data_IF_301034829040
#
_entry.id   IF_301034829040
#
_cell.length_a   1.000
_cell.length_b   1.000
_cell.length_c   1.000
_cell.angle_alpha   90.00
_cell.angle_beta   90.00
_cell.angle_gamma   90.00
#
_symmetry.space_group_name_H-M   'P 1'
#
loop_
_entity.id
_entity.type
_entity.pdbx_description
1 polymer ?
#
# COMPACT_ATOMS: atom_id res chain seq x y z
N UNK A 1 -22.25 22.72 -22.35
CA UNK A 1 -21.80 21.44 -22.49
C UNK A 1 -20.04 21.33 -21.95
N UNK A 2 -20.67 20.62 -20.85
CA UNK A 2 -19.78 19.98 -20.11
C UNK A 2 -18.48 19.33 -20.55
N UNK A 3 -17.52 20.31 -20.62
CA UNK A 3 -16.07 19.46 -21.15
C UNK A 3 -15.13 19.02 -20.06
N UNK A 4 -15.54 17.95 -19.87
CA UNK A 4 -14.46 17.30 -18.65
C UNK A 4 -12.81 17.27 -19.46
N UNK A 5 -11.95 17.94 -18.33
CA UNK A 5 -10.67 18.15 -18.97
C UNK A 5 -10.23 17.06 -19.67
N UNK A 6 -9.32 17.01 -20.86
CA UNK A 6 -8.65 16.08 -21.61
C UNK A 6 -8.11 15.22 -20.51
N UNK A 7 -8.38 13.87 -20.41
CA UNK A 7 -7.55 13.11 -20.02
C UNK A 7 -5.75 12.84 -20.20
N UNK A 8 -5.15 13.30 -18.86
CA UNK A 8 -3.59 13.85 -18.44
C UNK A 8 -3.00 12.12 -19.61
N UNK A 9 -1.85 12.03 -20.14
CA UNK A 9 -1.60 11.46 -21.18
C UNK A 9 -0.04 11.18 -20.57
N UNK A 10 0.23 9.97 -20.39
CA UNK A 10 1.62 9.36 -19.85
C UNK A 10 2.76 7.91 -20.52
N UNK A 11 3.59 8.28 -21.00
CA UNK A 11 4.70 7.44 -21.21
C UNK A 11 5.15 6.50 -20.43
N UNK A 12 5.60 5.46 -20.43
CA UNK A 12 6.24 4.78 -19.41
C UNK A 12 7.84 4.63 -19.61
N UNK A 13 8.31 4.69 -18.44
CA UNK A 13 9.85 4.49 -18.83
C UNK A 13 10.62 3.61 -17.89
N UNK A 14 11.47 2.06 -18.70
CA UNK A 14 11.58 1.15 -17.39
C UNK A 14 13.34 0.75 -18.10
N UNK A 15 14.00 0.78 -17.02
CA UNK A 15 15.42 0.12 -17.41
C UNK A 15 15.48 -1.24 -16.83
N UNK A 16 16.21 -2.08 -17.60
CA UNK A 16 15.69 -3.79 -17.06
C UNK A 16 17.51 -3.54 -16.55
N UNK A 17 17.52 -3.79 -15.35
CA UNK A 17 19.33 -4.26 -14.92
C UNK A 17 19.78 -5.22 -15.26
N UNK A 18 20.79 -5.60 -15.09
CA UNK A 18 21.63 -6.86 -15.31
C UNK A 18 21.23 -8.07 -13.98
N UNK A 19 20.66 -9.13 -14.41
CA UNK A 19 19.99 -9.69 -13.01
C UNK A 19 18.36 -10.03 -12.68
N UNK A 20 17.79 -8.83 -13.40
CA UNK A 20 16.37 -8.96 -13.44
C UNK A 20 15.51 -9.72 -15.01
N UNK A 21 14.97 -10.26 -15.01
CA UNK A 21 14.37 -11.04 -15.90
C UNK A 21 13.48 -10.58 -16.85
N UNK A 22 13.23 -10.89 -18.13
CA UNK A 22 12.12 -10.12 -18.88
C UNK A 22 10.59 -10.49 -18.14
N UNK A 23 10.57 -11.42 -17.59
CA UNK A 23 9.22 -11.36 -17.47
C UNK A 23 9.08 -10.58 -15.68
N UNK A 24 9.89 -10.27 -15.11
CA UNK A 24 9.62 -9.46 -14.13
C UNK A 24 9.66 -8.36 -14.02
N UNK A 25 10.41 -7.86 -15.40
CA UNK A 25 10.80 -6.49 -15.70
C UNK A 25 9.10 -5.80 -16.57
N UNK A 26 9.03 -7.02 -17.44
CA UNK A 26 7.62 -6.77 -17.76
C UNK A 26 6.28 -6.63 -16.77
N UNK A 27 6.53 -7.45 -15.80
CA UNK A 27 5.49 -7.30 -14.60
C UNK A 27 5.77 -6.25 -13.91
N UNK A 28 6.69 -5.35 -14.07
CA UNK A 28 6.65 -4.15 -12.73
C UNK A 28 6.70 -2.89 -14.23
N UNK A 29 6.71 -3.20 -14.96
CA UNK A 29 6.11 -2.15 -16.38
C UNK A 29 4.53 -2.07 -16.00
N UNK A 30 3.97 -3.39 -16.09
CA UNK A 30 2.26 -3.72 -16.27
C UNK A 30 2.38 -3.01 -14.60
N UNK A 31 2.52 -3.57 -13.93
CA UNK A 31 2.45 -2.41 -12.38
C UNK A 31 2.03 -1.13 -12.39
N UNK A 32 3.35 -0.68 -13.04
CA UNK A 32 3.32 1.26 -13.11
C UNK A 32 2.42 1.34 -13.78
N UNK A 33 1.83 0.82 -14.88
CA UNK A 33 0.69 1.05 -16.16
C UNK A 33 -0.46 0.88 -15.21
N UNK A 34 -0.81 0.24 -13.97
CA UNK A 34 -1.90 0.11 -13.49
C UNK A 34 -1.81 1.12 -12.64
N UNK A 35 -0.79 1.73 -11.72
CA UNK A 35 -0.51 2.77 -10.76
C UNK A 35 -0.84 3.95 -11.46
N UNK A 36 -0.45 4.41 -12.88
CA UNK A 36 -0.97 5.43 -13.42
C UNK A 36 -2.23 5.59 -14.14
N UNK A 37 -3.00 4.45 -14.72
CA UNK A 37 -4.43 4.18 -14.82
C UNK A 37 -5.27 4.45 -13.29
N UNK A 38 -4.36 4.52 -12.10
CA UNK A 38 -4.86 4.62 -11.05
C UNK A 38 -5.28 6.23 -10.81
N UNK A 39 -4.12 6.75 -11.16
CA UNK A 39 -4.20 8.60 -11.17
C UNK A 39 -4.95 9.04 -11.91
N UNK A 40 -5.38 8.05 -13.00
CA UNK A 40 -6.86 8.64 -13.88
C UNK A 40 -5.79 9.26 -15.78
N UNK A 41 -4.37 8.66 -15.33
CA UNK A 41 -3.90 9.38 -16.99
C UNK A 41 -4.15 7.78 -17.55
N UNK A 42 -3.99 8.44 -19.09
CA UNK A 42 -3.78 7.39 -20.51
C UNK A 42 -2.65 6.79 -20.14
N UNK A 43 -1.92 5.90 -20.39
CA UNK A 43 -0.36 5.12 -20.66
C UNK A 43 -0.63 5.40 -22.66
N UNK A 44 0.12 6.07 -22.96
CA UNK A 44 0.29 5.95 -24.19
C UNK A 44 1.28 5.12 -24.80
N UNK A 45 1.94 4.68 -24.48
CA UNK A 45 3.23 4.01 -24.61
C UNK A 45 4.43 3.74 -23.42
N UNK A 46 4.99 2.44 -23.68
CA UNK A 46 6.31 2.03 -23.03
C UNK A 46 7.28 1.79 -23.66
N UNK A 47 8.76 2.68 -23.48
CA UNK A 47 9.94 3.00 -23.79
C UNK A 47 10.90 1.65 -22.62
N UNK A 48 11.48 0.85 -22.90
CA UNK A 48 11.89 -0.34 -22.38
C UNK A 48 13.49 -0.31 -23.03
N UNK A 49 14.85 -0.17 -22.01
CA UNK A 49 15.86 -0.33 -22.08
C UNK A 49 16.76 -1.52 -21.24
N UNK A 50 17.58 -2.26 -21.99
CA UNK A 50 18.35 -3.08 -20.58
C UNK A 50 19.69 -2.71 -20.86
N UNK A 51 20.37 -2.84 -19.74
CA UNK A 51 21.41 -1.94 -18.71
C UNK A 51 21.97 -2.38 -17.78
N UNK A 52 23.21 -2.51 -18.02
CA UNK A 52 24.07 -2.81 -16.98
C UNK A 52 24.17 -1.88 -15.04
N UNK A 53 23.75 -0.80 -15.65
CA UNK A 53 23.63 0.23 -14.75
C UNK A 53 22.77 1.58 -15.63
N UNK A 54 21.94 2.20 -14.32
CA UNK A 54 21.32 3.20 -14.88
C UNK A 54 22.03 4.86 -15.02
N UNK A 55 21.85 5.31 -15.94
CA UNK A 55 22.23 6.27 -16.67
C UNK A 55 22.45 7.42 -15.31
N UNK A 56 23.49 7.93 -14.45
CA UNK A 56 23.94 8.85 -13.85
C UNK A 56 22.94 10.41 -14.34
N UNK A 57 22.92 10.58 -15.60
CA UNK A 57 21.97 11.57 -15.86
C UNK A 57 20.89 11.55 -16.27
N UNK A 58 20.51 10.75 -16.68
CA UNK A 58 19.44 10.81 -17.86
C UNK A 58 18.34 9.19 -17.40
N UNK A 59 19.08 8.41 -17.06
CA UNK A 59 18.43 6.88 -16.93
C UNK A 59 18.57 6.19 -17.84
N UNK A 60 18.17 6.90 -19.12
CA UNK A 60 17.99 6.31 -20.06
C UNK A 60 19.52 6.41 -21.16
N UNK A 61 20.33 5.95 -22.14
CA UNK A 61 21.16 6.27 -22.88
C UNK A 61 20.41 6.90 -24.03
N UNK A 62 21.39 7.97 -24.59
CA UNK A 62 21.10 8.70 -25.92
C UNK A 62 20.57 8.75 -26.77
N UNK A 63 20.30 6.84 -27.40
CA UNK A 63 19.38 7.33 -28.37
C UNK A 63 17.64 7.07 -27.94
N UNK A 64 17.73 6.27 -26.81
CA UNK A 64 16.50 5.91 -26.34
C UNK A 64 16.36 7.60 -26.07
N UNK A 65 16.81 8.53 -25.29
CA UNK A 65 16.00 9.42 -25.09
C UNK A 65 15.80 10.28 -26.10
N UNK A 66 16.55 10.50 -27.37
CA UNK A 66 15.80 11.01 -28.46
C UNK A 66 14.89 10.45 -28.76
N UNK A 67 14.58 9.26 -28.67
CA UNK A 67 13.14 9.14 -29.03
C UNK A 67 12.19 9.02 -28.36
N UNK A 68 12.49 8.96 -26.55
CA UNK A 68 11.40 9.54 -25.79
C UNK A 68 10.90 11.10 -26.09
N UNK A 69 12.00 12.09 -26.40
CA UNK A 69 11.95 13.59 -26.75
C UNK A 69 11.36 13.16 -27.87
N UNK A 70 11.42 12.86 -29.02
CA UNK A 70 10.83 12.80 -30.24
C UNK A 70 9.01 12.48 -30.03
N UNK A 71 8.83 11.41 -29.33
CA UNK A 71 7.33 11.09 -28.67
C UNK A 71 7.05 12.15 -27.73
N UNK A 72 7.49 12.99 -27.15
CA UNK A 72 7.09 14.19 -26.06
C UNK A 72 6.69 15.19 -26.64
N UNK A 73 7.96 15.58 -27.57
CA UNK A 73 7.99 16.82 -28.59
C UNK A 73 9.14 17.45 -27.98
N UNK A 74 10.05 16.93 -27.32
CA UNK A 74 11.18 17.71 -26.41
C UNK A 74 12.38 17.46 -27.67
N UNK A 75 13.40 18.43 -27.08
CA UNK A 75 14.59 18.44 -27.78
C UNK A 75 15.84 17.13 -27.50
N UNK A 76 15.33 16.51 -27.07
CA UNK A 76 16.48 15.43 -26.46
C UNK A 76 17.82 15.48 -26.27
N UNK A 77 18.26 17.29 -25.81
CA UNK A 77 19.38 17.55 -25.35
C UNK A 77 19.10 18.08 -24.13
N UNK A 78 19.96 17.46 -23.25
CA UNK A 78 19.96 17.73 -21.93
C UNK A 78 21.36 18.96 -22.08
N UNK A 79 20.52 20.08 -21.74
CA UNK A 79 21.60 21.25 -21.94
C UNK A 79 23.29 21.06 -21.37
N UNK A 80 24.02 21.30 -21.73
CA UNK A 80 25.91 21.21 -20.74
C UNK A 80 25.68 22.37 -19.76
N UNK A 81 25.59 21.38 -18.65
CA UNK A 81 26.77 22.18 -17.66
C UNK A 81 27.65 21.51 -17.69
N UNK A 82 28.99 22.26 -18.24
CA UNK A 82 30.27 21.53 -18.09
C UNK A 82 30.57 20.35 -19.03
N UNK A 83 31.04 20.02 -20.10
CA UNK A 83 31.50 19.19 -20.71
C UNK A 83 32.58 18.69 -19.73
N UNK A 84 32.12 17.33 -18.91
CA UNK A 84 33.22 16.89 -19.20
C UNK A 84 33.65 16.11 -20.33
N UNK A 85 34.98 16.20 -20.33
CA UNK A 85 35.56 15.50 -21.54
C UNK A 85 35.08 13.65 -21.49
N UNK A 86 34.22 13.01 -21.78
CA UNK A 86 34.05 12.00 -21.91
C UNK A 86 35.05 11.42 -22.88
N UNK A 87 36.27 10.47 -22.13
CA UNK A 87 37.06 9.51 -22.33
C UNK A 87 36.84 8.50 -23.96
N UNK A 88 37.67 8.41 -24.42
CA UNK A 88 37.23 7.95 -26.01
C UNK A 88 36.93 6.13 -25.17
N UNK A 89 37.23 5.65 -23.73
CA UNK A 89 36.96 4.50 -23.77
C UNK A 89 35.44 4.21 -23.28
N UNK A 90 34.54 5.62 -22.94
CA UNK A 90 33.21 5.46 -22.50
C UNK A 90 32.43 5.54 -23.69
N UNK A 91 33.13 6.20 -24.99
CA UNK A 91 32.13 5.89 -26.01
C UNK A 91 32.02 4.63 -26.93
N UNK A 92 33.19 3.43 -26.61
CA UNK A 92 32.98 2.38 -27.17
C UNK A 92 32.32 1.53 -26.37
N UNK A 93 32.06 1.93 -24.93
CA UNK A 93 31.08 0.69 -24.47
C UNK A 93 29.77 1.45 -24.39
N UNK A 94 29.23 2.25 -24.74
CA UNK A 94 27.99 2.79 -24.97
C UNK A 94 27.22 2.61 -26.39
N UNK A 95 28.23 1.91 -27.56
CA UNK A 95 28.06 1.41 -28.63
C UNK A 95 27.52 0.08 -28.55
N UNK A 96 28.02 -0.57 -27.48
CA UNK A 96 28.02 -2.60 -27.34
C UNK A 96 26.66 -2.61 -26.72
N UNK A 97 25.88 -1.51 -25.66
CA UNK A 97 24.83 -1.96 -25.39
C UNK A 97 23.08 -1.61 -25.89
N UNK A 98 23.39 -1.28 -27.51
CA UNK A 98 22.31 -0.67 -28.05
C UNK A 98 22.00 -1.71 -29.35
N UNK A 99 21.85 -2.96 -28.48
CA UNK A 99 20.90 -4.07 -28.92
C UNK A 99 19.61 -4.14 -28.51
N UNK A 100 18.49 -3.43 -29.54
CA UNK A 100 16.99 -3.98 -29.97
C UNK A 100 15.89 -4.50 -28.82
N UNK A 101 15.60 -3.46 -27.92
CA UNK A 101 13.68 -3.93 -28.17
C UNK A 101 13.13 -2.96 -28.80
N UNK A 102 11.98 -3.88 -29.05
CA UNK A 102 11.24 -2.81 -30.68
C UNK A 102 10.33 -2.15 -29.23
N UNK A 103 10.14 -0.88 -29.92
CA UNK A 103 9.00 0.05 -28.78
C UNK A 103 8.10 -0.53 -29.01
N UNK A 104 7.12 -0.71 -28.12
CA UNK A 104 5.40 -1.18 -28.19
C UNK A 104 5.03 0.15 -28.45
N UNK A 105 4.85 0.92 -29.15
CA UNK A 105 4.61 2.56 -29.60
C UNK A 105 2.91 1.85 -30.05
N UNK A 106 1.84 2.34 -28.84
CA UNK A 106 0.67 2.42 -30.16
C UNK A 106 0.49 4.03 -30.27
N UNK A 107 1.43 4.69 -30.75
CA UNK A 107 0.93 6.12 -30.68
C UNK A 107 1.58 6.43 -32.06
N UNK A 108 0.77 7.19 -33.12
CA UNK A 108 1.21 8.10 -34.05
C UNK A 108 1.61 9.46 -33.65
N UNK A 109 3.18 8.96 -34.53
CA UNK A 109 3.56 10.42 -33.44
C UNK A 109 3.21 12.04 -34.53
N UNK A 110 1.95 11.61 -35.58
CA UNK A 110 2.09 12.78 -36.19
C UNK A 110 0.16 13.33 -35.95
N UNK A 111 -0.39 12.80 -35.43
CA UNK A 111 -1.90 12.77 -35.10
C UNK A 111 -2.33 13.01 -33.84
N UNK A 112 -1.83 12.15 -32.66
CA UNK A 112 -2.16 12.20 -31.56
C UNK A 112 -1.18 13.29 -30.27
N UNK A 113 -2.00 13.98 -29.69
CA UNK A 113 -1.38 14.74 -28.85
C UNK A 113 -0.41 14.14 -27.85
N UNK A 114 0.03 14.87 -27.58
CA UNK A 114 1.67 14.41 -26.76
C UNK A 114 1.78 13.97 -25.51
N UNK A 115 2.34 13.24 -25.30
CA UNK A 115 2.57 12.82 -23.36
C UNK A 115 2.85 14.21 -22.66
N UNK A 116 1.79 14.66 -21.75
CA UNK A 116 2.69 15.75 -20.63
C UNK A 116 3.47 15.01 -19.35
N UNK A 117 2.92 13.57 -19.36
CA UNK A 117 3.68 12.66 -18.34
C UNK A 117 4.65 11.86 -19.04
N UNK A 118 6.56 11.98 -18.12
CA UNK A 118 7.13 10.36 -17.91
C UNK A 118 6.95 10.21 -16.60
N UNK A 119 6.91 8.80 -17.48
CA UNK A 119 6.99 8.03 -16.27
C UNK A 119 7.93 7.21 -15.60
N UNK A 120 8.72 7.11 -14.79
CA UNK A 120 9.92 6.27 -14.72
C UNK A 120 9.63 5.10 -13.46
N UNK A 121 9.79 3.68 -13.82
CA UNK A 121 9.66 2.50 -12.83
C UNK A 121 10.86 2.74 -11.80
N UNK A 122 11.93 3.02 -11.89
CA UNK A 122 13.01 3.03 -10.75
C UNK A 122 12.97 4.90 -10.34
N UNK A 123 13.42 4.67 -9.16
CA UNK A 123 14.00 5.83 -8.39
C UNK A 123 15.00 6.42 -8.74
N UNK A 124 14.54 7.84 -9.02
CA UNK A 124 15.78 8.77 -9.53
C UNK A 124 15.93 9.85 -8.97
N UNK A 125 16.76 10.32 -8.87
CA UNK A 125 17.62 11.82 -8.47
C UNK A 125 16.93 12.91 -9.00
N UNK A 126 16.86 13.80 -7.85
CA UNK A 126 16.72 15.24 -8.78
C UNK A 126 17.62 15.83 -9.71
N UNK A 127 18.57 15.66 -10.12
CA UNK A 127 19.32 15.56 -11.07
C UNK A 127 18.99 15.25 -12.35
N UNK A 128 18.93 13.89 -12.42
CA UNK A 128 17.90 12.82 -13.48
C UNK A 128 16.10 13.08 -13.71
N UNK A 129 15.64 13.62 -12.86
CA UNK A 129 14.25 14.58 -13.09
C UNK A 129 14.42 15.64 -14.13
N UNK A 130 15.49 16.78 -13.66
CA UNK A 130 15.73 17.71 -13.91
C UNK A 130 15.90 17.83 -15.34
N UNK A 131 16.51 16.97 -15.86
CA UNK A 131 17.39 16.91 -17.13
C UNK A 131 16.40 15.80 -18.01
N UNK A 132 15.36 14.58 -17.41
CA UNK A 132 14.55 13.77 -18.49
C UNK A 132 13.59 15.52 -18.67
N UNK A 133 13.17 16.37 -18.04
CA UNK A 133 11.92 17.06 -18.44
C UNK A 133 13.06 18.37 -19.06
N UNK A 134 14.23 18.60 -19.09
CA UNK A 134 14.87 19.52 -20.11
C UNK A 134 14.91 19.01 -21.45
N UNK A 135 15.03 17.27 -21.78
CA UNK A 135 15.21 16.61 -23.02
C UNK A 135 13.71 16.55 -23.36
N UNK A 136 12.80 15.86 -22.23
CA UNK A 136 11.53 15.85 -23.41
C UNK A 136 10.64 16.91 -22.89
N UNK A 137 11.06 17.56 -22.34
CA UNK A 137 9.57 19.19 -22.43
C UNK A 137 8.57 18.38 -21.89
N UNK A 138 8.12 17.32 -21.34
CA UNK A 138 7.18 16.99 -20.07
C UNK A 138 7.68 16.85 -18.99
N UNK A 139 6.24 16.55 -18.01
CA UNK A 139 6.83 16.40 -16.35
C UNK A 139 6.97 15.21 -15.91
N UNK A 140 8.24 14.92 -15.09
CA UNK A 140 8.85 14.10 -15.21
C UNK A 140 8.11 12.60 -13.53
N UNK A 141 7.57 12.32 -13.49
CA UNK A 141 7.34 11.53 -11.76
C UNK A 141 8.70 9.56 -11.92
N UNK A 142 8.70 9.54 -11.05
CA UNK A 142 9.32 8.28 -10.77
C UNK A 142 8.37 7.60 -9.55
N UNK A 143 8.27 6.24 -9.96
CA UNK A 143 7.52 5.13 -9.26
C UNK A 143 7.01 5.75 -7.95
N UNK A 144 8.50 6.39 -7.05
CA UNK A 144 7.72 6.90 -5.80
C UNK A 144 6.81 8.26 -5.61
N UNK A 145 6.94 8.84 -6.57
CA UNK A 145 6.01 10.46 -7.30
C UNK A 145 4.69 10.02 -7.50
N UNK A 146 4.16 8.37 -7.98
CA UNK A 146 2.88 8.38 -8.69
C UNK A 146 2.46 7.79 -7.10
N UNK A 147 2.87 7.04 -6.57
CA UNK A 147 2.54 5.96 -5.09
C UNK A 147 1.89 7.21 -4.28
N UNK A 148 2.91 8.53 -3.96
CA UNK A 148 2.77 9.43 -3.19
C UNK A 148 1.52 10.30 -3.56
N UNK A 149 1.26 10.57 -5.14
CA UNK A 149 0.23 10.73 -5.59
C UNK A 149 -0.74 10.31 -5.37
N UNK A 150 -1.32 9.18 -5.56
CA UNK A 150 -2.01 8.44 -5.35
C UNK A 150 -2.70 8.82 -4.02
N UNK A 151 -1.63 8.10 -3.21
CA UNK A 151 -2.12 8.34 -1.63
C UNK A 151 -2.44 9.89 -1.18
N UNK A 152 -1.94 10.79 -1.68
CA UNK A 152 -2.59 12.09 -1.67
C UNK A 152 -4.17 12.63 -1.84
N UNK A 153 -4.51 11.76 -2.96
CA UNK A 153 -5.62 11.46 -3.64
C UNK A 153 -6.93 10.82 -2.53
N UNK A 154 -6.62 9.70 -2.21
CA UNK A 154 -7.50 8.53 -1.60
C UNK A 154 -7.07 8.65 -0.17
N UNK A 155 -6.39 9.88 0.48
CA UNK A 155 -6.05 9.85 2.23
C UNK A 155 -7.65 10.97 2.57
N UNK A 156 -8.78 10.01 3.11
CA UNK A 156 -9.66 10.56 3.70
C UNK A 156 -9.59 11.15 5.55
N UNK A 157 -9.31 9.85 5.85
CA UNK A 157 -9.01 10.30 7.38
C UNK A 157 -8.26 11.60 7.91
N UNK A 158 -7.81 12.26 8.70
CA UNK A 158 -6.60 13.44 9.54
C UNK A 158 -5.54 12.89 9.49
N UNK A 159 -5.21 11.55 10.21
CA UNK A 159 -4.17 10.84 9.88
C UNK A 159 -3.75 10.43 9.13
N UNK A 160 -4.33 10.00 7.74
CA UNK A 160 -3.93 9.34 6.62
C UNK A 160 -3.41 10.73 5.60
N UNK A 161 -4.07 11.81 5.66
CA UNK A 161 -3.47 13.63 5.15
C UNK A 161 -2.26 13.65 6.00
N UNK A 162 -2.52 13.71 7.13
CA UNK A 162 -1.14 14.20 7.80
C UNK A 162 0.26 13.18 7.28
N UNK A 163 0.32 11.95 7.26
CA UNK A 163 0.78 10.86 6.68
C UNK A 163 1.64 11.18 5.67
N UNK A 164 0.61 11.27 4.29
CA UNK A 164 0.77 11.22 3.23
C UNK A 164 1.23 13.07 3.16
N UNK A 165 1.26 13.88 3.38
CA UNK A 165 1.68 15.41 3.24
C UNK A 165 2.92 15.14 4.05
N UNK A 166 3.24 14.57 4.95
CA UNK A 166 4.91 14.40 5.35
C UNK A 166 5.65 13.65 3.80
N UNK A 167 5.13 12.38 3.94
CA UNK A 167 5.77 11.89 2.80
C UNK A 167 6.48 12.76 1.16
N UNK A 168 4.71 13.18 0.94
CA UNK A 168 4.73 14.51 -0.40
C UNK A 168 5.98 15.07 0.29
N UNK A 169 5.84 16.00 1.24
CA UNK A 169 7.03 17.18 1.60
C UNK A 169 8.79 16.43 1.59
N UNK A 170 8.44 15.72 2.06
CA UNK A 170 10.11 14.89 2.30
C UNK A 170 10.45 14.38 0.68
N UNK A 171 9.32 13.88 -0.39
CA UNK A 171 9.25 13.22 -1.78
C UNK A 171 9.96 14.78 -2.55
N UNK A 172 9.18 16.00 -2.02
CA UNK A 172 9.06 17.18 -3.24
C UNK A 172 10.58 18.28 -2.82
N UNK A 173 10.81 18.35 -1.47
CA UNK A 173 11.88 18.59 -0.71
C UNK A 173 13.41 19.03 -1.74
N UNK A 174 13.92 17.59 -1.93
CA UNK A 174 15.13 17.21 -2.21
C UNK A 174 15.11 17.90 -3.98
N UNK A 175 13.59 18.02 -4.57
CA UNK A 175 13.43 18.08 -6.06
C UNK A 175 13.01 19.65 -6.36
N UNK A 176 13.17 20.33 -5.34
CA UNK A 176 12.89 21.79 -5.02
C UNK A 176 14.15 22.59 -6.25
N UNK A 177 13.17 24.13 -6.90
CA UNK A 177 14.17 24.61 -7.83
C UNK A 177 14.39 26.04 -7.46
N UNK A 178 15.54 26.50 -7.69
CA UNK A 178 15.86 27.82 -8.34
C UNK A 178 15.44 28.07 -9.25
N UNK A 179 13.66 29.17 -9.39
CA UNK A 179 13.07 29.06 -10.38
C UNK A 179 14.46 30.22 -11.24
N UNK A 180 14.99 29.95 -12.80
CA UNK A 180 15.45 30.55 -13.81
C UNK A 180 14.82 31.97 -13.79
N UNK A 181 15.48 33.29 -13.35
CA UNK A 181 14.85 34.14 -12.88
C UNK A 181 15.30 35.11 -11.35
N UNK A 182 15.58 34.34 -10.11
CA UNK A 182 15.58 34.95 -9.13
C UNK A 182 16.99 35.68 -9.21
N UNK A 183 16.87 36.62 -9.63
CA UNK A 183 17.97 37.72 -9.96
C UNK A 183 18.84 37.95 -8.48
N UNK A 184 19.91 37.56 -8.75
CA UNK A 184 21.40 37.82 -8.07
C UNK A 184 20.83 39.73 -8.16
N UNK A 185 20.72 39.86 -7.14
CA UNK A 185 20.69 41.48 -6.52
C UNK A 185 22.32 41.33 -6.11
N UNK A 186 23.05 41.68 -6.86
CA UNK A 186 24.20 41.59 -6.08
C UNK A 186 24.05 43.12 -5.33
N UNK A 187 23.64 42.89 -3.99
CA UNK A 187 23.05 43.51 -3.08
C UNK A 187 23.90 43.23 -1.43
N UNK A 188 25.13 43.51 -1.10
CA UNK A 188 25.60 43.42 0.16
C UNK A 188 24.91 43.41 1.16
N UNK A 189 24.69 41.82 1.75
CA UNK A 189 23.38 41.78 2.77
C UNK A 189 23.41 40.16 2.18
N UNK A 190 23.70 39.15 3.90
CA UNK A 190 23.65 37.95 3.56
C UNK A 190 22.23 37.93 3.83
N UNK A 191 21.64 37.84 2.84
CA UNK A 191 19.28 37.22 2.67
C UNK A 191 20.09 35.91 2.34
N UNK A 192 19.27 35.11 2.98
CA UNK A 192 18.93 33.34 2.64
C UNK A 192 18.41 33.40 1.24
N UNK A 193 19.12 32.44 0.12
CA UNK A 193 18.56 32.66 -0.83
C UNK A 193 16.77 32.49 -0.76
N UNK A 194 15.68 32.39 -1.62
CA UNK A 194 14.48 32.22 -1.81
C UNK A 194 14.28 30.96 -1.79
N UNK A 195 15.49 30.28 -1.82
CA UNK A 195 14.93 28.14 -2.26
C UNK A 195 15.85 28.12 -1.06
N UNK A 196 17.12 28.61 -0.16
CA UNK A 196 16.71 28.41 1.69
C UNK A 196 15.74 28.94 2.49
N UNK A 197 15.07 29.65 2.32
CA UNK A 197 13.83 30.42 2.73
C UNK A 197 12.36 29.15 2.46
N UNK A 198 12.72 28.88 1.61
CA UNK A 198 11.33 27.41 0.90
C UNK A 198 11.66 26.32 1.87
N UNK A 199 12.80 26.12 1.56
CA UNK A 199 13.66 24.68 2.25
C UNK A 199 13.38 24.96 3.86
N UNK A 200 13.50 26.17 4.59
CA UNK A 200 13.48 26.29 5.56
C UNK A 200 11.88 26.23 6.04
N UNK A 201 11.16 26.81 5.62
CA UNK A 201 9.28 26.62 5.24
C UNK A 201 8.44 25.15 5.42
N UNK A 202 9.36 24.31 4.50
CA UNK A 202 9.29 23.16 4.42
C UNK A 202 9.81 22.21 6.10
N UNK A 203 10.64 22.32 6.70
CA UNK A 203 11.79 21.74 7.39
C UNK A 203 10.42 22.59 8.39
N UNK A 204 9.93 23.48 8.95
CA UNK A 204 9.09 23.86 10.07
C UNK A 204 7.73 23.50 9.71
N UNK A 205 6.90 23.30 8.63
CA UNK A 205 6.07 22.39 8.39
C UNK A 205 6.07 20.97 8.33
N UNK A 206 7.14 20.16 8.34
CA UNK A 206 7.39 18.81 8.35
C UNK A 206 7.41 18.67 10.14
N UNK A 207 8.12 19.64 10.94
CA UNK A 207 8.21 19.43 12.37
C UNK A 207 6.25 19.75 12.89
N UNK A 208 5.92 20.61 12.41
CA UNK A 208 4.30 20.75 13.03
C UNK A 208 3.82 19.35 12.44
N UNK A 209 3.93 19.18 11.29
CA UNK A 209 2.40 17.54 10.70
C UNK A 209 3.15 16.76 11.67
N UNK A 210 4.40 15.71 12.15
CA UNK A 210 4.84 15.50 12.99
C UNK A 210 4.63 15.24 14.07
N UNK A 211 4.51 16.99 14.89
CA UNK A 211 3.57 17.04 15.85
C UNK A 211 2.23 16.92 16.58
N UNK A 212 1.73 17.28 15.73
CA UNK A 212 0.44 16.63 14.99
C UNK A 212 0.12 14.98 15.20
N UNK A 213 1.01 14.93 14.00
CA UNK A 213 0.54 13.16 14.09
C UNK A 213 0.95 12.32 14.97
N UNK A 214 1.56 12.66 16.12
CA UNK A 214 2.04 12.24 17.28
C UNK A 214 1.09 12.31 18.30
N UNK A 215 0.29 13.42 18.75
CA UNK A 215 -0.36 13.69 19.38
C UNK A 215 -1.50 12.80 19.00
N UNK A 216 -2.28 12.55 17.73
CA UNK A 216 -3.22 11.90 17.43
C UNK A 216 -2.75 10.29 17.86
N UNK A 217 -1.84 10.00 17.27
CA UNK A 217 -0.80 8.13 17.87
C UNK A 217 -1.08 8.18 19.11
N UNK A 218 -1.08 9.16 20.15
CA UNK A 218 -1.26 8.92 21.45
C UNK A 218 -2.57 8.91 22.04
N UNK A 219 -3.66 9.82 21.27
CA UNK A 219 -4.95 9.44 21.59
C UNK A 219 -5.10 8.11 21.10
N UNK A 220 -4.72 7.55 20.25
CA UNK A 220 -5.26 6.14 19.46
C UNK A 220 -4.65 5.01 20.76
N UNK A 221 -3.21 5.25 20.89
CA UNK A 221 -2.62 4.35 22.05
C UNK A 221 -3.56 4.31 23.09
N UNK A 222 -4.05 5.18 23.72
CA UNK A 222 -4.99 5.16 24.77
C UNK A 222 -6.32 4.79 24.88
N UNK A 223 -6.58 4.43 23.35
CA UNK A 223 -8.06 4.03 23.04
C UNK A 223 -7.63 2.12 22.90
N UNK A 224 -6.39 2.35 22.47
CA UNK A 224 -5.87 0.89 22.06
C UNK A 224 -5.40 0.18 23.25
N UNK A 225 -5.23 0.68 24.49
CA UNK A 225 -5.41 -0.20 25.69
C UNK A 225 -6.42 -0.75 26.25
N UNK A 226 -7.65 -0.35 26.14
CA UNK A 226 -9.01 -0.42 26.54
C UNK A 226 -9.48 -1.65 25.91
N UNK A 227 -9.23 -1.54 24.22
CA UNK A 227 -9.47 -2.59 23.70
C UNK A 227 -8.86 -4.28 23.41
N UNK A 228 -7.86 -4.12 24.76
CA UNK A 228 -6.55 -5.35 23.83
C UNK A 228 -7.76 -7.16 24.20
N UNK A 229 -9.01 -7.21 24.88
CA UNK A 229 -9.61 -8.46 24.72
C UNK A 229 -10.33 -8.50 23.64
N UNK A 230 -10.30 -7.49 22.46
CA UNK A 230 -11.51 -7.69 20.97
C UNK A 230 -10.82 -8.98 20.31
N UNK A 231 -11.56 -9.63 19.74
CA UNK A 231 -11.02 -10.66 18.75
C UNK A 231 -10.97 -10.10 17.93
N UNK A 232 -10.03 -9.88 16.90
CA UNK A 232 -9.29 -8.90 15.83
C UNK A 232 -8.41 -9.61 14.43
N UNK A 233 -9.02 -9.87 13.39
CA UNK A 233 -8.59 -10.18 12.78
C UNK A 233 -8.03 -9.17 11.51
N UNK A 234 -6.73 -8.95 11.02
CA UNK A 234 -6.36 -8.23 9.85
C UNK A 234 -6.17 -8.61 8.12
N UNK A 235 -6.48 -8.36 7.59
CA UNK A 235 -6.63 -8.41 5.98
C UNK A 235 -5.16 -8.25 5.45
N UNK A 236 -4.14 -8.88 5.31
CA UNK A 236 -2.66 -8.14 5.08
C UNK A 236 -2.51 -8.94 3.55
N UNK A 237 -1.69 -8.41 2.58
CA UNK A 237 -1.27 -8.65 1.59
C UNK A 237 -1.29 -7.82 0.18
N UNK A 238 -0.79 -8.06 -0.82
CA UNK A 238 -0.69 -7.09 -2.04
C UNK A 238 -1.62 -6.30 -2.20
N UNK A 239 -1.20 -5.34 -3.11
CA UNK A 239 -2.38 -4.35 -3.63
C UNK A 239 -3.33 -4.92 -4.65
N UNK A 240 -4.61 -5.03 -4.66
CA UNK A 240 -5.41 -5.75 -5.70
C UNK A 240 -5.31 -7.20 -5.41
N UNK A 241 -4.99 -7.80 -4.57
CA UNK A 241 -5.02 -8.79 -3.90
C UNK A 241 -6.76 -9.26 -3.51
N UNK A 242 -7.70 -8.71 -3.85
CA UNK A 242 -9.01 -8.84 -3.26
C UNK A 242 -9.48 -8.88 -1.67
N UNK A 243 -8.72 -8.38 -0.96
CA UNK A 243 -8.91 -7.54 0.42
C UNK A 243 -10.14 -7.21 1.00
N UNK A 244 -10.23 -5.85 0.24
CA UNK A 244 -11.42 -5.17 0.45
C UNK A 244 -12.52 -6.11 -0.36
N UNK A 245 -12.95 -6.74 -1.02
CA UNK A 245 -13.92 -7.62 -1.51
C UNK A 245 -14.31 -9.01 -0.65
N UNK A 246 -13.37 -9.30 0.30
CA UNK A 246 -13.02 -10.49 1.01
C UNK A 246 -13.85 -9.61 2.43
N UNK A 247 -12.98 -8.61 2.41
CA UNK A 247 -13.84 -7.67 3.78
C UNK A 247 -15.13 -7.75 3.64
N UNK A 248 -15.79 -6.90 2.50
CA UNK A 248 -17.34 -6.70 2.03
C UNK A 248 -18.08 -8.01 1.96
N UNK A 249 -17.56 -9.33 1.60
CA UNK A 249 -18.27 -10.89 1.47
C UNK A 249 -18.25 -11.36 3.29
N UNK A 250 -17.06 -11.06 4.02
CA UNK A 250 -16.93 -11.21 5.29
C UNK A 250 -18.15 -10.44 6.28
N UNK A 251 -18.09 -8.88 5.83
CA UNK A 251 -18.90 -8.46 6.98
C UNK A 251 -19.98 -7.81 6.49
N UNK A 252 -20.71 -7.76 4.95
CA UNK A 252 -21.68 -7.71 4.34
C UNK A 252 -21.64 -5.65 4.38
N UNK A 253 -20.58 -5.36 4.62
CA UNK A 253 -20.66 -4.10 4.48
C UNK A 253 -20.50 -3.27 3.22
N UNK A 254 -20.76 -2.05 2.81
CA UNK A 254 -20.66 -1.20 1.70
C UNK A 254 -19.52 -0.69 1.44
N UNK A 255 -18.26 -1.72 1.28
CA UNK A 255 -16.80 -1.22 1.26
C UNK A 255 -16.70 -1.05 -0.02
N UNK A 256 -15.97 0.36 -0.70
CA UNK A 256 -15.45 0.55 -1.77
C UNK A 256 -14.78 -0.36 -2.55
N UNK A 257 -15.16 -1.11 -3.15
CA UNK A 257 -14.27 -2.35 -3.79
C UNK A 257 -14.14 -1.58 -5.37
N UNK A 258 -12.91 -1.16 -5.83
CA UNK A 258 -12.79 -0.93 -7.24
C UNK A 258 -11.58 -1.23 -7.96
N UNK A 259 -11.60 -2.01 -9.06
CA UNK A 259 -9.99 -2.55 -9.82
C UNK A 259 -9.23 -1.48 -9.83
N UNK A 260 -8.65 -0.97 -9.06
CA UNK A 260 -7.86 -0.03 -8.18
C UNK A 260 -6.82 -0.07 -7.41
N UNK A 261 -5.55 0.11 -7.94
CA UNK A 261 -4.55 -0.01 -6.85
C UNK A 261 -4.47 0.67 -5.96
N UNK A 262 -4.17 0.62 -4.36
CA UNK A 262 -4.81 1.50 -3.22
C UNK A 262 -6.06 2.20 -3.26
N UNK A 263 -7.24 1.19 -3.57
CA UNK A 263 -8.63 1.67 -3.51
C UNK A 263 -8.88 1.71 -1.91
N UNK A 264 -8.04 0.77 -0.87
CA UNK A 264 -7.96 1.19 0.46
C UNK A 264 -6.66 1.85 1.16
N UNK A 265 -6.89 3.12 1.53
CA UNK A 265 -5.67 3.77 1.92
C UNK A 265 -6.03 3.73 3.84
N UNK A 266 -7.44 4.64 4.01
CA UNK A 266 -7.56 4.34 5.61
C UNK A 266 -8.52 2.76 6.16
N UNK A 267 -7.73 2.38 7.24
CA UNK A 267 -8.20 0.84 7.91
C UNK A 267 -9.76 1.27 8.06
N UNK A 268 -10.10 0.10 7.46
CA UNK A 268 -11.92 -0.05 7.98
C UNK A 268 -12.13 -1.57 8.73
N UNK A 269 -12.63 -1.27 9.90
CA UNK A 269 -13.26 -1.93 11.26
C UNK A 269 -14.32 -2.96 10.81
N UNK A 270 -14.73 -3.49 10.63
CA UNK A 270 -16.63 -4.29 10.55
C UNK A 270 -16.39 -5.35 11.16
N UNK A 271 -17.69 -5.60 12.11
CA UNK A 271 -17.47 -7.03 13.03
C UNK A 271 -18.28 -8.16 11.69
N UNK A 272 -17.93 -9.17 11.65
CA UNK A 272 -18.04 -10.18 11.16
C UNK A 272 -19.43 -10.69 10.97
N UNK A 273 -20.25 -10.77 10.13
CA UNK A 273 -21.22 -11.12 9.48
C UNK A 273 -21.74 -12.98 9.50
N UNK A 274 -22.63 -13.39 10.04
CA UNK A 274 -23.36 -12.66 11.01
C UNK A 274 -22.48 -12.70 12.16
N UNK A 275 -23.21 -11.48 13.20
CA UNK A 275 -22.33 -11.48 14.09
C UNK A 275 -22.19 -12.58 15.11
N UNK A 276 -20.39 -12.88 15.60
CA UNK A 276 -20.28 -13.85 16.81
C UNK A 276 -20.39 -13.15 17.80
N UNK A 277 -20.40 -14.34 18.82
CA UNK A 277 -20.40 -13.92 20.44
C UNK A 277 -19.36 -14.80 21.04
N UNK A 278 -18.43 -14.30 21.65
CA UNK A 278 -17.98 -12.46 21.57
C UNK A 278 -17.34 -11.88 19.77
N UNK A 279 -17.80 -10.75 19.52
CA UNK A 279 -17.65 -10.40 18.56
C UNK A 279 -16.00 -10.18 18.28
N UNK A 280 -16.27 -11.10 16.37
CA UNK A 280 -14.80 -11.24 15.77
C UNK A 280 -15.00 -9.30 14.92
N UNK A 281 -14.08 -9.30 14.96
CA UNK A 281 -13.73 -7.44 14.33
C UNK A 281 -12.54 -8.22 12.94
N UNK A 282 -12.92 -7.40 11.81
CA UNK A 282 -12.45 -7.86 10.41
C UNK A 282 -11.81 -6.31 10.48
N UNK A 283 -10.70 -6.43 10.20
CA UNK A 283 -9.65 -5.04 9.18
C UNK A 283 -9.00 -5.16 7.90
N UNK A 284 -9.64 -4.39 7.27
CA UNK A 284 -9.10 -3.95 5.51
C UNK A 284 -7.80 -3.13 6.14
N UNK A 285 -6.88 -3.48 5.69
CA UNK A 285 -5.88 -2.52 5.42
C UNK A 285 -4.72 -2.05 4.07
N UNK A 286 -4.09 -1.37 4.26
CA UNK A 286 -3.33 -0.74 2.97
C UNK A 286 -2.43 -2.02 2.24
N UNK A 287 -2.84 -2.10 0.72
CA UNK A 287 -2.43 -2.73 -0.07
C UNK A 287 -1.07 -2.75 -0.02
N UNK A 288 -0.06 -3.69 -0.05
CA UNK A 288 1.26 -3.75 -0.19
C UNK A 288 2.01 -3.16 -1.75
N UNK A 289 2.77 -3.03 -1.99
CA UNK A 289 3.26 -2.95 -3.46
C UNK A 289 4.69 -3.36 -3.56
N UNK A 290 5.48 -3.64 -4.64
CA UNK A 290 6.88 -3.55 -4.59
C UNK A 290 7.51 -2.48 -4.65
N UNK A 291 8.96 -2.26 -4.39
CA UNK A 291 9.40 -0.48 -4.62
C UNK A 291 8.69 0.27 -3.55
N UNK A 292 7.99 -0.14 -2.62
CA UNK A 292 6.85 1.06 -1.48
C UNK A 292 8.26 1.38 -0.93
N UNK A 293 8.84 2.86 -1.38
CA UNK A 293 9.59 3.25 -0.19
C UNK A 293 9.46 3.32 1.23
N UNK A 294 10.66 3.17 2.00
CA UNK A 294 10.53 3.19 3.73
C UNK A 294 10.09 4.45 4.15
N UNK A 295 10.39 5.73 3.41
CA UNK A 295 9.84 6.59 4.27
C UNK A 295 8.19 6.54 4.26
N UNK A 296 7.54 5.89 2.83
CA UNK A 296 6.05 5.95 3.34
C UNK A 296 5.55 4.68 3.99
N UNK A 297 6.41 3.91 4.24
CA UNK A 297 6.46 2.52 5.19
C UNK A 297 6.13 2.61 6.56
N UNK A 298 7.35 3.89 6.65
CA UNK A 298 7.51 3.80 8.15
C UNK A 298 6.18 5.54 8.70
N UNK A 299 5.40 6.32 7.58
CA UNK A 299 4.53 6.99 8.23
C UNK A 299 3.09 6.37 7.63
N UNK A 300 3.08 5.32 6.91
CA UNK A 300 2.15 3.95 7.41
C UNK A 300 1.90 3.06 8.86
N UNK A 301 2.99 3.72 9.28
CA UNK A 301 3.00 2.37 10.80
C UNK A 301 1.88 2.41 11.68
N UNK A 302 1.12 3.79 11.65
CA UNK A 302 -0.22 3.27 11.83
C UNK A 302 -1.40 2.90 11.47
N UNK A 303 -1.45 3.15 10.20
CA UNK A 303 -2.80 2.22 9.63
C UNK A 303 -1.97 0.60 9.42
N UNK A 304 -0.91 0.79 9.47
CA UNK A 304 -0.15 -0.69 9.66
C UNK A 304 -0.17 -1.55 10.91
N UNK A 305 -0.70 -0.43 11.65
CA UNK A 305 -0.89 -1.31 13.38
C UNK A 305 -2.22 -2.01 13.80
N UNK A 306 -3.16 -1.92 13.12
CA UNK A 306 -3.70 -2.80 13.01
C UNK A 306 -3.30 -4.10 12.41
N UNK A 307 -2.69 -4.02 11.60
CA UNK A 307 -1.91 -5.64 11.67
C UNK A 307 -1.27 -6.55 12.93
N UNK A 308 -0.37 -4.91 13.63
CA UNK A 308 -0.19 -5.25 15.12
C UNK A 308 -0.60 -5.88 16.33
N UNK A 309 -2.27 -5.20 16.34
CA UNK A 309 -2.92 -5.62 16.96
C UNK A 309 -4.11 -6.58 16.70
N UNK A 310 -4.18 -7.44 15.78
CA UNK A 310 -4.18 -8.49 15.46
C UNK A 310 -4.20 -9.44 16.37
N UNK A 311 -5.46 -10.89 16.56
CA UNK A 311 -5.19 -11.76 16.86
C UNK A 311 -4.63 -12.72 15.60
N UNK A 312 -4.97 -12.71 14.67
CA UNK A 312 -4.93 -13.77 13.54
C UNK A 312 -4.68 -11.91 11.95
N UNK A 313 -3.67 -12.85 11.31
CA UNK A 313 -3.34 -12.22 10.32
C UNK A 313 -3.91 -13.15 8.97
N UNK A 314 -4.49 -12.24 8.47
CA UNK A 314 -4.66 -13.61 6.91
C UNK A 314 -3.83 -12.54 5.41
N UNK A 315 -3.15 -13.59 4.88
CA UNK A 315 -2.57 -13.07 3.99
C UNK A 315 -3.48 -13.45 2.79
N UNK A 316 -3.45 -12.48 2.01
CA UNK A 316 -4.75 -12.16 1.24
C UNK A 316 -3.95 -12.32 -0.24
N UNK A 317 -3.53 -13.31 -1.05
CA UNK A 317 -3.07 -13.48 -2.36
C UNK A 317 -3.31 -13.78 -3.62
N UNK A 318 -3.29 -13.11 -4.88
CA UNK A 318 -4.28 -12.98 -6.26
C UNK A 318 -3.39 -14.81 -6.84
N UNK A 319 -4.12 -15.61 -6.65
CA UNK A 319 -3.30 -17.09 -7.10
C UNK A 319 -3.35 -17.09 -8.72
N UNK A 320 -4.17 -16.15 -9.54
CA UNK A 320 -4.25 -15.96 -10.42
C UNK A 320 -3.13 -15.29 -11.29
N UNK A 321 -2.21 -14.42 -10.30
CA UNK A 321 -1.14 -13.27 -10.44
C UNK A 321 0.17 -14.77 -10.27
N UNK A 322 0.86 -14.34 -12.42
CA UNK A 322 1.70 -15.80 -11.97
C UNK A 322 3.64 -14.83 -10.95
N UNK A 323 3.13 -13.80 -10.17
CA UNK A 323 4.43 -13.46 -9.42
C UNK A 323 3.74 -13.24 -7.96
N UNK A 324 2.60 -14.28 -7.92
CA UNK A 324 2.05 -14.19 -6.22
C UNK A 324 3.12 -14.54 -5.32
N UNK A 325 4.08 -15.73 -5.35
CA UNK A 325 5.46 -15.79 -4.79
C UNK A 325 5.71 -14.21 -4.47
N UNK A 326 6.31 -13.81 -5.14
CA UNK A 326 7.17 -12.49 -4.86
C UNK A 326 6.31 -11.34 -4.44
N UNK A 327 5.17 -11.26 -4.74
CA UNK A 327 4.01 -10.63 -4.11
C UNK A 327 3.73 -11.30 -2.23
N UNK A 328 3.58 -12.10 -2.09
CA UNK A 328 3.78 -12.87 -0.90
C UNK A 328 4.73 -12.17 0.05
N UNK A 329 5.99 -12.36 -0.49
CA UNK A 329 7.65 -12.49 -0.06
C UNK A 329 7.83 -10.80 0.45
N UNK A 330 6.51 -9.93 -1.23
CA UNK A 330 6.54 -8.24 -0.31
C UNK A 330 5.87 -8.15 0.70
N UNK A 331 4.89 -8.52 0.95
CA UNK A 331 4.32 -8.50 2.38
C UNK A 331 4.69 -8.92 3.52
N UNK A 332 4.88 -10.50 3.47
CA UNK A 332 6.09 -10.63 4.77
C UNK A 332 7.04 -9.87 5.09
N UNK A 333 7.79 -9.49 4.49
CA UNK A 333 9.04 -8.69 4.47
C UNK A 333 8.75 -7.28 4.98
N UNK A 334 7.60 -6.34 4.51
CA UNK A 334 6.98 -5.37 5.23
C UNK A 334 6.47 -5.68 6.72
N UNK A 335 5.51 -7.00 6.89
CA UNK A 335 5.31 -7.10 8.32
C UNK A 335 6.62 -7.43 8.99
N UNK A 336 7.34 -7.99 8.51
CA UNK A 336 8.83 -8.42 9.69
C UNK A 336 9.37 -7.03 9.40
N UNK A 337 9.05 -5.66 8.79
CA UNK A 337 9.73 -4.37 9.12
C UNK A 337 8.93 -3.76 10.30
N UNK A 338 8.10 -4.49 10.40
CA UNK A 338 6.95 -3.15 11.24
C UNK A 338 6.97 -4.35 12.70
N UNK A 339 7.35 -5.52 12.56
CA UNK A 339 7.22 -6.43 13.99
C UNK A 339 6.25 -7.24 14.37
N UNK A 340 5.03 -7.37 13.12
CA UNK A 340 4.09 -7.88 12.74
C UNK A 340 4.51 -9.85 12.53
N UNK A 341 5.66 -10.25 12.44
CA UNK A 341 6.12 -11.67 12.50
C UNK A 341 5.60 -12.43 13.02
N UNK A 342 5.60 -12.08 15.12
CA UNK A 342 4.94 -13.00 15.75
C UNK A 342 3.60 -13.33 15.74
N UNK A 343 2.61 -12.73 15.20
CA UNK A 343 1.06 -13.02 15.18
C UNK A 343 0.76 -13.74 14.48
N UNK A 344 0.04 -14.64 14.70
CA UNK A 344 -0.24 -15.84 14.34
C UNK A 344 -1.43 -15.86 12.67
N UNK A 345 -0.74 -16.40 11.58
CA UNK A 345 -1.18 -16.17 10.14
C UNK A 345 -1.31 -17.58 9.38
N UNK A 346 -2.40 -16.97 8.53
CA UNK A 346 -3.09 -17.49 7.81
C UNK A 346 -2.65 -17.43 6.17
N UNK A 347 -2.38 -18.16 5.13
CA UNK A 347 -1.87 -18.01 3.73
C UNK A 347 -3.41 -18.39 3.06
N UNK A 348 -4.09 -16.82 2.75
CA UNK A 348 -5.75 -17.16 1.07
C UNK A 348 -5.08 -17.35 -0.07
N UNK A 349 -5.13 -18.37 -0.80
CA UNK A 349 -5.09 -18.02 -2.29
C UNK A 349 -6.41 -17.85 -2.66
N UNK A 350 -6.72 -16.97 -2.77
CA UNK A 350 -7.67 -15.79 -3.71
C UNK A 350 -7.70 -15.62 -4.82
N UNK A 351 -9.39 -15.53 -5.97
CA UNK A 351 -9.82 -15.42 -7.41
C UNK A 351 -8.83 -16.63 -7.57
N UNK A 352 -9.16 -17.92 -6.92
CA UNK A 352 -9.14 -19.20 -7.27
C UNK A 352 -10.04 -19.83 -8.13
N UNK A 353 -11.16 -18.79 -8.56
CA UNK A 353 -12.26 -19.03 -9.75
C UNK A 353 -11.49 -18.69 -11.26
N UNK A 354 -10.11 -17.96 -11.06
CA UNK A 354 -9.73 -17.72 -12.56
C UNK A 354 -8.32 -18.73 -12.83
N UNK A 355 -8.32 -19.60 -11.77
CA UNK A 355 -7.20 -20.65 -11.91
C UNK A 355 -7.83 -21.87 -12.53
N UNK A 356 -7.08 -22.51 -13.30
CA UNK A 356 -7.09 -24.00 -13.49
C UNK A 356 -7.51 -24.50 -12.50
N UNK A 357 -7.91 -26.11 -12.82
CA UNK A 357 -8.05 -26.94 -11.90
C UNK A 357 -6.63 -27.82 -11.44
N UNK A 358 -6.01 -27.98 -12.46
CA UNK A 358 -4.27 -28.26 -12.80
C UNK A 358 -3.51 -27.77 -11.93
N UNK A 359 -3.80 -26.39 -12.11
CA UNK A 359 -2.51 -25.14 -11.34
C UNK A 359 -3.69 -25.02 -9.67
N UNK A 360 -4.36 -25.20 -9.62
CA UNK A 360 -5.11 -25.30 -8.63
C UNK A 360 -5.03 -26.74 -7.51
N UNK A 361 -4.18 -27.73 -8.30
CA UNK A 361 -3.81 -29.04 -7.31
C UNK A 361 -2.90 -29.15 -6.93
N UNK A 362 -1.65 -27.81 -8.50
CA UNK A 362 -0.70 -27.59 -7.95
C UNK A 362 -0.34 -26.96 -6.66
N UNK A 363 -0.88 -25.60 -6.43
CA UNK A 363 -1.30 -24.76 -5.35
C UNK A 363 -1.35 -25.33 -4.26
N UNK A 364 -2.10 -26.86 -4.07
CA UNK A 364 -2.68 -27.44 -3.07
C UNK A 364 -1.29 -28.12 -2.29
N UNK A 365 -0.78 -28.56 -3.46
CA UNK A 365 0.57 -29.50 -3.11
C UNK A 365 1.52 -28.43 -2.67
N UNK A 366 1.93 -27.22 -3.59
CA UNK A 366 2.85 -25.96 -3.00
C UNK A 366 2.79 -25.31 -1.47
N UNK A 367 0.93 -25.49 -0.84
CA UNK A 367 0.76 -24.86 -0.06
C UNK A 367 -0.37 -25.45 0.68
N UNK A 368 -0.18 -26.68 1.64
CA UNK A 368 -1.01 -27.64 1.80
C UNK A 368 -1.37 -27.15 2.94
N UNK A 369 -1.17 -25.63 3.81
CA UNK A 369 -2.13 -25.37 4.81
C UNK A 369 -2.17 -24.02 4.38
N UNK A 370 -2.08 -23.54 3.31
CA UNK A 370 -3.15 -21.99 2.59
C UNK A 370 -4.65 -22.44 2.43
N UNK A 371 -5.39 -21.60 2.23
CA UNK A 371 -7.15 -21.80 2.20
C UNK A 371 -6.79 -21.27 0.62
N UNK A 372 -7.80 -22.62 -0.46
CA UNK A 372 -7.57 -21.42 -1.67
C UNK A 372 -9.16 -21.33 -1.33
N UNK A 373 -10.09 -20.13 -2.02
CA UNK A 373 -11.35 -19.12 -1.65
C UNK A 373 -10.98 -18.84 -2.89
N UNK A 374 -11.96 -18.05 -3.66
CA UNK A 374 -12.72 -16.83 -4.49
C UNK A 374 -13.47 -16.06 -3.01
N UNK A 375 -13.30 -14.83 -3.30
CA UNK A 375 -14.31 -13.91 -2.54
C UNK A 375 -15.40 -13.69 -2.74
N UNK A 376 -15.97 -14.26 -4.28
CA UNK A 376 -17.40 -14.44 -5.11
C UNK A 376 -17.88 -15.39 -4.82
N UNK A 377 -17.12 -16.21 -4.00
CA UNK A 377 -18.01 -17.75 -3.92
C UNK A 377 -18.50 -17.41 -2.36
N UNK A 378 -20.07 -17.82 -2.11
CA UNK A 378 -20.54 -17.49 -0.82
C UNK A 378 -19.95 -18.93 0.24
N UNK A 379 -19.78 -19.98 -0.46
CA UNK A 379 -19.19 -21.14 0.15
C UNK A 379 -17.87 -20.90 0.60
N UNK A 380 -17.23 -20.55 -0.06
CA UNK A 380 -16.24 -20.11 0.07
C UNK A 380 -15.46 -19.50 1.20
N UNK A 381 -16.64 -18.41 1.18
CA UNK A 381 -16.80 -17.25 2.56
C UNK A 381 -17.28 -17.63 3.62
N UNK A 382 -18.02 -18.33 3.49
CA UNK A 382 -18.74 -19.05 4.57
C UNK A 382 -17.75 -20.60 5.32
N UNK A 383 -16.87 -20.87 4.68
CA UNK A 383 -15.44 -22.07 5.03
C UNK A 383 -14.98 -20.92 5.52
N UNK A 384 -14.33 -19.91 5.29
CA UNK A 384 -13.40 -19.44 5.63
C UNK A 384 -13.83 -18.32 7.26
N UNK A 385 -15.10 -17.95 6.98
CA UNK A 385 -15.85 -17.68 8.12
C UNK A 385 -15.69 -18.46 9.44
N UNK A 386 -16.44 -19.86 9.29
CA UNK A 386 -16.11 -20.73 10.61
C UNK A 386 -14.76 -20.81 10.53
N UNK A 387 -13.84 -21.38 9.88
CA UNK A 387 -11.87 -21.68 9.92
C UNK A 387 -11.50 -20.22 10.92
N UNK A 388 -12.23 -18.94 10.75
CA UNK A 388 -11.54 -17.64 11.64
C UNK A 388 -12.59 -18.05 13.28
N UNK A 389 -13.76 -18.35 13.16
CA UNK A 389 -14.28 -18.90 14.35
C UNK A 389 -13.52 -19.94 15.18
N UNK A 390 -13.48 -20.94 14.66
CA UNK A 390 -12.75 -22.36 15.04
C UNK A 390 -11.35 -21.50 15.66
N UNK A 391 -10.63 -20.86 14.88
CA UNK A 391 -8.96 -20.31 15.68
C UNK A 391 -9.43 -19.79 16.91
N UNK A 392 -10.54 -18.92 17.17
CA UNK A 392 -10.77 -18.04 18.52
C UNK A 392 -10.85 -19.07 19.02
N UNK A 393 -12.41 -20.30 18.87
CA UNK A 393 -12.87 -21.25 19.88
C UNK A 393 -11.60 -21.67 20.68
N UNK A 394 -10.34 -22.19 20.13
CA UNK A 394 -9.22 -22.77 20.39
C UNK A 394 -8.66 -22.29 21.04
N UNK A 395 -8.36 -21.15 21.64
CA UNK A 395 -7.97 -20.25 22.31
C UNK A 395 -9.34 -19.46 23.78
N UNK A 396 -10.26 -20.05 23.53
CA UNK A 396 -11.16 -19.91 24.70
C UNK A 396 -11.41 -20.68 25.82
N UNK A 397 -11.69 -20.51 26.51
CA UNK A 397 -11.49 -21.37 28.01
C UNK A 397 -13.15 -21.49 28.31
N UNK A 398 -13.33 -22.42 28.86
CA UNK A 398 -15.10 -22.54 29.66
C UNK A 398 -15.18 -22.21 31.05
N UNK A 399 -15.88 -21.68 31.46
CA UNK A 399 -15.75 -20.42 32.86
C UNK A 399 -17.27 -20.72 33.33
N UNK A 400 -18.34 -20.78 34.58
CA UNK A 400 -19.43 -20.33 35.41
C UNK A 400 -18.93 -19.44 36.03
N UNK A 401 -19.89 -18.40 35.41
CA UNK A 401 -20.20 -16.51 35.80
C UNK A 401 -21.82 -16.68 36.75
N UNK A 402 -21.38 -16.19 37.85
CA UNK A 402 -22.66 -15.96 38.86
C UNK A 402 -22.96 -14.30 38.71
N UNK A 403 -23.98 -14.03 38.02
CA UNK A 403 -24.69 -12.78 37.93
C UNK A 403 -25.66 -12.74 38.92
N UNK A 404 -26.01 -12.03 40.27
CA UNK A 404 -26.51 -11.60 41.53
C UNK A 404 -27.54 -11.00 40.32
N UNK A 405 -28.85 -11.03 40.77
CA UNK A 405 -30.06 -10.35 40.58
C UNK A 405 -30.41 -8.85 40.64
N UNK A 406 -29.35 -8.44 41.33
CA UNK A 406 -28.88 -6.61 41.74
C UNK A 406 -28.22 -6.78 40.47
N UNK A 407 -27.14 -7.18 39.58
CA UNK A 407 -26.40 -7.04 39.10
C UNK A 407 -27.11 -6.87 37.63
N UNK A 408 -27.99 -6.81 37.05
CA UNK A 408 -28.78 -7.61 35.67
C UNK A 408 -28.20 -6.66 34.56
N UNK A 409 -27.99 -5.63 34.47
CA UNK A 409 -27.46 -4.39 34.13
C UNK A 409 -25.56 -4.61 33.86
N UNK A 410 -25.12 -5.95 34.14
CA UNK A 410 -24.22 -6.54 33.81
C UNK A 410 -23.85 -7.34 32.34
N UNK A 411 -25.16 -8.47 32.51
CA UNK A 411 -26.28 -9.13 31.43
C UNK A 411 -25.17 -9.27 29.76
N UNK A 412 -25.11 -7.43 29.25
CA UNK A 412 -24.74 -7.07 28.64
C UNK A 412 -23.61 -7.33 27.77
N UNK A 413 -22.48 -7.33 28.99
CA UNK A 413 -21.29 -7.16 29.33
C UNK A 413 -20.87 -8.38 28.65
N UNK A 414 -22.01 -9.49 29.52
CA UNK A 414 -21.33 -10.94 29.60
C UNK A 414 -21.39 -11.53 28.08
N UNK A 415 -22.81 -11.30 27.71
CA UNK A 415 -23.28 -11.37 25.83
C UNK A 415 -21.90 -10.80 25.10
N UNK A 416 -21.78 -9.53 25.84
CA UNK A 416 -20.26 -9.26 24.35
C UNK A 416 -19.14 -9.95 24.46
N UNK A 417 -18.88 -10.47 25.99
CA UNK A 417 -17.34 -10.43 25.93
C UNK A 417 -17.40 -12.35 26.16
N UNK A 418 -18.31 -12.80 26.14
CA UNK A 418 -18.91 -14.35 26.37
C UNK A 418 -19.55 -15.06 25.12
N UNK A 419 -19.37 -15.95 24.62
CA UNK A 419 -20.75 -16.90 24.45
C UNK A 419 -21.09 -17.52 25.49
N UNK A 420 -22.43 -17.71 26.04
CA UNK A 420 -23.11 -18.07 26.99
C UNK A 420 -23.81 -19.63 26.08
N UNK A 421 -23.41 -20.29 27.38
CA UNK A 421 -23.40 -21.93 26.40
C UNK A 421 -24.54 -22.15 26.86
N UNK A 422 -25.27 -21.97 28.77
CA UNK A 422 -26.39 -22.34 29.26
C UNK A 422 -26.50 -21.34 30.61
N UNK A 423 -27.64 -21.70 30.75
CA UNK A 423 -28.43 -20.75 32.07
C UNK A 423 -29.42 -20.93 32.80
N UNK A 424 -28.57 -21.07 33.91
CA UNK A 424 -29.63 -21.96 34.97
C UNK A 424 -30.18 -20.94 36.42
N UNK A 425 -30.96 -20.81 36.91
CA UNK A 425 -31.29 -19.88 38.49
C UNK A 425 -31.32 -20.44 39.63
N UNK A 426 -30.38 -19.31 40.22
CA UNK A 426 -30.64 -20.28 41.61
C UNK A 426 -31.29 -19.55 42.65
N UNK A 427 -30.71 -19.52 44.30
CA UNK A 427 -31.35 -18.02 44.76
C UNK A 427 -30.45 -17.01 44.91
N UNK A 428 -28.91 -17.38 44.57
CA UNK A 428 -27.71 -16.58 44.66
C UNK A 428 -27.97 -15.30 43.54
N UNK A 429 -28.26 -15.77 41.95
CA UNK A 429 -28.80 -15.14 40.98
C UNK A 429 -28.91 -16.15 39.73
N UNK A 430 -28.36 -15.55 38.39
CA UNK A 430 -27.99 -16.23 37.02
C UNK A 430 -26.96 -17.04 37.43
N UNK A 431 -27.05 -18.72 37.05
CA UNK A 431 -25.29 -18.87 36.74
C UNK A 431 -25.58 -19.26 35.45
N UNK A 432 -24.79 -18.98 34.82
CA UNK A 432 -23.98 -18.64 33.49
C UNK A 432 -23.09 -19.17 32.89
N UNK A 433 -23.13 -20.93 32.25
CA UNK A 433 -21.87 -21.23 31.74
C UNK A 433 -21.31 -20.56 30.47
N UNK A 434 -20.48 -20.41 30.09
CA UNK A 434 -19.59 -19.54 29.78
C UNK A 434 -18.40 -19.83 28.74
N UNK A 435 -18.10 -19.37 27.29
CA UNK A 435 -17.22 -19.45 26.74
C UNK A 435 -16.36 -18.39 26.37
N UNK A 436 -15.29 -18.06 26.43
CA UNK A 436 -14.61 -16.80 26.00
C UNK A 436 -13.30 -16.65 26.30
N UNK A 437 -12.39 -15.85 25.91
CA UNK A 437 -10.85 -15.38 26.20
C UNK A 437 -10.62 -15.76 27.82
N UNK A 438 -9.58 -16.50 27.66
CA UNK A 438 -9.06 -16.21 29.57
C UNK A 438 -9.31 -14.50 30.32
N UNK A 439 -8.64 -13.51 29.83
CA UNK A 439 -8.65 -12.17 30.43
C UNK A 439 -9.96 -11.37 30.21
N UNK A 440 -10.90 -11.39 29.01
CA UNK A 440 -12.14 -11.51 29.01
C UNK A 440 -13.12 -12.72 30.06
N UNK A 441 -12.78 -13.21 30.31
CA UNK A 441 -13.59 -13.90 31.56
C UNK A 441 -12.66 -13.54 33.19
N UNK A 442 -11.58 -13.44 33.46
CA UNK A 442 -11.19 -12.75 34.26
C UNK A 442 -11.29 -11.44 34.70
N UNK A 443 -11.70 -10.90 33.60
CA UNK A 443 -12.38 -9.21 33.68
C UNK A 443 -13.71 -9.50 34.04
N UNK A 444 -14.93 -10.21 33.39
CA UNK A 444 -16.27 -10.14 34.04
C UNK A 444 -16.40 -10.97 35.25
N UNK A 445 -15.42 -11.85 35.53
CA UNK A 445 -15.45 -12.32 37.07
C UNK A 445 -14.99 -11.33 38.24
N UNK A 446 -14.23 -10.03 38.17
CA UNK A 446 -13.51 -9.73 38.84
C UNK A 446 -14.71 -8.01 38.38
N UNK A 447 -15.47 -7.89 37.80
CA UNK A 447 -16.72 -6.85 37.62
C UNK A 447 -17.71 -7.65 38.27
N UNK A 448 -17.82 -8.77 38.37
CA UNK A 448 -19.04 -9.04 38.91
C UNK A 448 -19.33 -9.12 40.76
N UNK A 449 -17.30 -9.61 40.97
CA UNK A 449 -17.01 -10.16 42.17
C UNK A 449 -16.95 -8.32 42.81
N UNK A 450 -16.48 -7.54 42.18
CA UNK A 450 -16.20 -5.71 42.79
C UNK A 450 -17.91 -5.35 43.59
N UNK A 451 -17.95 -5.43 44.78
CA UNK A 451 -18.93 -4.72 45.43
C UNK A 451 -19.37 -5.24 46.79
#
# INVERSE_FOLDING_TARGET
MNTKPPVPRAILVGVQLTGVDDVAHAASLEELGRLVKTLGYEVVGTISQKRNEIDGTTVLGKGRLEELAAITGGTGIVGSMAMLRKSKARERFEDADEKSDTPQIEHDPETSPKPEFVIVDQEISPNQVRNLERATGAQVLDRTGVIVEIFHRHAHSREAKLQVEIARLKYVSPRMRELPGGGRQQGYGAGESDLELDRRKIRDRLAELKEQLKDIQRDSDQRRSTRSDQLRVALVGYTNAGKSSLMRALTGSEVLVADKLFATLDTTIRALQPETKPRVLVSDTVGFIKKLPHDLVASFRSTLAEALEASLLLFVVDASDPTYESQLDVSRSVLREIGADAVPSRLLLNKIDRVSEADRAALRAKHPHAILLSANSPEDVAALRESIIAFFETAMVEDQLVLPYGKQGLLNDVYENARVLSEDYDTTGRIMKVRGLPGAIARLRRTLAAS
#
